data_IF_638725095782
#
_entry.id   IF_638725095782
#
_cell.length_a   1.000
_cell.length_b   1.000
_cell.length_c   1.000
_cell.angle_alpha   90.00
_cell.angle_beta   90.00
_cell.angle_gamma   90.00
#
_symmetry.space_group_name_H-M   'P 1'
#
loop_
_entity.id
_entity.type
_entity.pdbx_description
1 polymer ?
#
# COMPACT_ATOMS: atom_id res chain seq x y z
N UNK A 1 -13.02 -6.57 -11.69
CA UNK A 1 -11.38 -6.05 -11.56
C UNK A 1 -10.65 -7.31 -11.66
N UNK A 2 -10.22 -7.48 -12.48
CA UNK A 2 -8.96 -8.49 -12.78
C UNK A 2 -7.70 -8.24 -12.05
N UNK A 3 -7.00 -9.13 -11.63
CA UNK A 3 -5.59 -9.25 -10.51
C UNK A 3 -4.28 -8.87 -10.73
N UNK A 4 -3.81 -8.55 -10.27
CA UNK A 4 -1.88 -8.38 -11.42
C UNK A 4 -1.86 -9.17 -11.78
N UNK A 5 -0.48 -9.70 -12.66
CA UNK A 5 -0.71 -10.86 -13.18
C UNK A 5 1.02 -10.92 -13.50
N UNK A 6 1.82 -9.73 -13.18
CA UNK A 6 3.56 -9.84 -13.19
C UNK A 6 3.76 -8.34 -12.17
N UNK A 7 5.15 -8.26 -11.85
CA UNK A 7 5.74 -7.21 -10.84
C UNK A 7 5.29 -5.95 -11.39
N UNK A 8 5.72 -6.11 -12.52
CA UNK A 8 5.70 -4.20 -13.30
C UNK A 8 4.52 -3.76 -13.23
N UNK A 9 3.43 -4.49 -13.58
CA UNK A 9 1.69 -3.95 -12.53
C UNK A 9 1.56 -3.59 -11.47
N UNK A 10 2.57 -4.29 -10.30
CA UNK A 10 2.69 -3.98 -9.24
C UNK A 10 3.35 -2.84 -9.00
N UNK A 11 4.39 -2.92 -9.33
CA UNK A 11 5.16 -1.26 -9.31
C UNK A 11 4.27 -0.09 -9.87
N UNK A 12 3.71 -0.05 -11.06
CA UNK A 12 2.89 0.83 -11.63
C UNK A 12 1.66 1.51 -11.01
N UNK A 13 1.23 -0.05 -9.94
CA UNK A 13 0.03 0.61 -8.88
C UNK A 13 0.78 1.14 -7.70
N UNK A 14 2.23 1.14 -7.54
CA UNK A 14 2.59 1.58 -6.20
C UNK A 14 2.99 3.40 -6.69
N UNK A 15 3.36 3.40 -7.62
CA UNK A 15 3.30 4.80 -8.30
C UNK A 15 2.62 5.65 -8.20
N UNK A 16 1.07 4.85 -9.17
CA UNK A 16 -0.30 5.73 -9.05
C UNK A 16 -0.86 5.72 -7.67
N UNK A 17 -0.45 5.19 -6.80
CA UNK A 17 -1.03 5.52 -5.05
C UNK A 17 -0.31 6.22 -4.65
N UNK A 18 1.35 6.91 -5.06
CA UNK A 18 1.90 7.94 -4.22
C UNK A 18 1.47 8.89 -5.13
N UNK A 19 1.52 8.51 -6.66
CA UNK A 19 1.24 10.03 -7.28
C UNK A 19 -0.22 10.51 -6.72
N UNK A 20 -1.42 10.01 -6.64
CA UNK A 20 -3.02 10.69 -5.75
C UNK A 20 -2.34 10.67 -4.75
N UNK A 21 -1.68 10.27 -3.83
CA UNK A 21 -1.57 10.85 -2.39
C UNK A 21 -1.02 12.25 -2.12
N UNK A 22 0.15 12.73 -2.70
CA UNK A 22 1.48 13.27 -3.32
C UNK A 22 0.78 14.43 -3.98
N UNK A 23 0.15 14.09 -5.01
CA UNK A 23 -0.04 14.89 -6.29
C UNK A 23 -0.90 15.17 -7.26
N UNK A 24 -2.11 14.15 -6.34
CA UNK A 24 -3.26 14.06 -6.21
C UNK A 24 -4.62 15.52 -6.24
N UNK A 25 -5.56 14.96 -6.95
CA UNK A 25 -6.77 15.86 -6.28
C UNK A 25 -6.63 15.78 -4.58
N UNK A 26 -7.48 17.03 -4.49
CA UNK A 26 -8.10 16.58 -2.54
C UNK A 26 -9.17 15.48 -2.43
N UNK A 27 -9.80 14.71 -3.68
CA UNK A 27 -10.70 13.75 -3.63
C UNK A 27 -9.73 12.85 -3.28
N UNK A 28 -8.82 13.01 -4.22
CA UNK A 28 -7.90 10.79 -4.76
C UNK A 28 -6.66 11.19 -3.18
N UNK A 29 -6.18 12.43 -2.36
CA UNK A 29 -5.45 12.40 -1.65
C UNK A 29 -6.54 11.66 -0.32
N UNK A 30 -7.66 12.20 -0.53
CA UNK A 30 -8.76 11.73 0.81
C UNK A 30 -9.12 10.16 0.63
N UNK A 31 -9.12 9.84 -0.62
CA UNK A 31 -9.10 8.13 -0.76
C UNK A 31 -7.91 7.53 -0.82
N UNK A 32 -6.55 8.24 -0.99
CA UNK A 32 -5.40 7.27 -0.56
C UNK A 32 -5.21 7.66 1.03
N UNK A 33 -5.47 8.34 1.55
CA UNK A 33 -5.63 8.54 3.22
C UNK A 33 -6.67 7.07 3.59
N UNK A 34 -7.75 7.15 2.90
CA UNK A 34 -8.45 6.07 3.58
C UNK A 34 -8.17 4.57 3.00
N UNK A 35 -7.57 4.28 2.24
CA UNK A 35 -6.66 3.25 1.90
C UNK A 35 -5.66 2.94 2.60
N UNK A 36 -4.96 3.85 3.12
CA UNK A 36 -4.20 3.34 4.67
C UNK A 36 -4.86 2.99 5.59
N UNK A 37 -6.05 3.77 6.25
CA UNK A 37 -6.47 3.93 7.61
C UNK A 37 -6.89 2.28 7.53
N UNK A 38 -7.76 1.60 6.74
CA UNK A 38 -7.98 0.63 6.66
C UNK A 38 -7.35 -0.68 5.89
N UNK A 39 -6.21 -0.77 5.28
CA UNK A 39 -5.21 -1.43 5.32
C UNK A 39 -4.85 -2.42 6.30
N UNK A 40 -5.04 -3.46 6.24
CA UNK A 40 -3.69 -4.14 7.07
C UNK A 40 -2.50 -4.48 6.79
N UNK A 41 -2.33 -4.83 5.52
CA UNK A 41 -0.66 -5.68 4.69
C UNK A 41 -0.16 -4.17 3.70
N UNK A 42 0.76 -3.92 3.95
CA UNK A 42 1.30 -3.03 3.01
C UNK A 42 2.38 -3.59 2.52
N UNK A 43 2.66 -3.29 1.35
CA UNK A 43 3.89 -3.30 0.88
C UNK A 43 5.45 -2.19 0.87
N UNK A 44 6.68 -2.42 1.27
CA UNK A 44 7.97 -1.55 1.52
C UNK A 44 8.68 -1.97 0.82
N UNK A 45 8.62 -0.40 -0.13
CA UNK A 45 9.70 -0.33 -1.67
C UNK A 45 10.73 0.62 0.07
N UNK A 46 11.95 0.00 -0.41
CA UNK A 46 13.01 0.29 1.12
C UNK A 46 14.08 0.71 -0.15
N UNK A 47 14.18 1.72 -0.57
CA UNK A 47 15.24 2.70 -1.20
C UNK A 47 16.10 3.52 -0.31
N UNK A 48 17.40 3.86 -1.17
CA UNK A 48 18.14 4.56 -0.33
C UNK A 48 18.35 5.56 -0.16
N UNK A 49 16.51 6.67 -0.35
CA UNK A 49 16.55 7.74 -0.75
C UNK A 49 15.03 7.58 0.07
N UNK A 50 14.42 7.37 0.21
CA UNK A 50 12.98 6.96 0.48
C UNK A 50 12.02 6.15 0.61
N UNK A 51 11.57 5.52 2.09
CA UNK A 51 10.77 4.07 2.46
C UNK A 51 9.48 4.89 2.12
N UNK A 52 8.32 3.75 1.18
CA UNK A 52 7.22 3.99 0.98
C UNK A 52 6.69 2.94 1.61
N UNK A 53 5.17 3.18 1.96
CA UNK A 53 4.03 2.10 2.47
C UNK A 53 2.72 2.08 1.37
N UNK A 54 2.54 1.17 0.64
CA UNK A 54 1.76 0.85 -0.16
C UNK A 54 0.55 -0.21 0.31
N UNK A 55 -0.68 -0.09 -0.02
CA UNK A 55 -1.65 -0.98 0.50
C UNK A 55 -2.14 -1.80 -0.34
N UNK A 56 -1.70 -2.92 0.58
CA UNK A 56 -2.20 -4.28 -0.81
C UNK A 56 -3.59 -4.56 -1.33
N UNK A 57 -4.46 -3.76 -0.70
CA UNK A 57 -5.58 -3.94 -1.87
C UNK A 57 -5.82 -2.51 -2.89
N UNK A 58 -4.91 -1.97 -3.13
CA UNK A 58 -4.93 -1.23 -4.12
C UNK A 58 -3.54 -1.86 -5.05
N UNK A 59 -2.65 -2.48 -4.53
CA UNK A 59 -1.56 -2.92 -5.28
C UNK A 59 -2.13 -4.41 -6.15
N UNK A 60 -2.76 -5.10 -5.72
CA UNK A 60 -3.70 -6.38 -6.20
C UNK A 60 -4.41 -6.07 -7.64
N UNK A 61 -4.82 -5.44 -7.88
CA UNK A 61 -5.50 -4.91 -9.16
C UNK A 61 -5.42 -4.00 -10.31
N UNK A 62 -5.38 -5.13 -11.57
CA UNK A 62 -4.99 -4.17 -12.85
C UNK A 62 -5.91 -2.84 -12.80
N UNK A 63 -5.68 -2.01 -13.83
CA UNK A 63 -5.75 -0.46 -14.31
C UNK A 63 -6.41 0.11 -13.10
N UNK A 64 -5.83 0.18 -12.37
CA UNK A 64 -6.42 0.74 -10.64
C UNK A 64 -6.56 1.75 -10.86
N UNK A 65 -7.60 3.05 -10.57
CA UNK A 65 -7.55 4.25 -10.32
C UNK A 65 -7.83 4.72 -9.13
N UNK A 66 -7.32 5.75 -8.27
CA UNK A 66 -7.50 6.30 -7.04
C UNK A 66 -8.80 6.74 -7.22
N UNK A 67 -9.29 7.63 -8.18
CA UNK A 67 -10.58 8.31 -8.60
C UNK A 67 -11.81 6.90 -8.25
N UNK A 68 -11.26 5.95 -9.21
CA UNK A 68 -12.40 5.22 -9.85
C UNK A 68 -12.50 3.57 -8.17
N UNK A 69 -11.56 3.80 -7.55
CA UNK A 69 -11.70 2.34 -6.40
C UNK A 69 -12.67 2.46 -5.22
N UNK A 70 -13.01 1.45 -5.42
CA UNK A 70 -14.41 1.70 -4.72
C UNK A 70 -14.35 0.47 -3.42
N UNK A 71 -13.34 0.27 -3.09
CA UNK A 71 -13.38 -0.18 -1.89
C UNK A 71 -13.45 -1.43 -0.92
N UNK A 72 -13.47 -2.24 -1.91
CA UNK A 72 -13.76 -4.16 -1.76
C UNK A 72 -12.35 -4.07 -1.32
N UNK A 73 -11.77 -4.12 0.33
CA UNK A 73 -10.78 -4.26 0.85
C UNK A 73 -10.42 -5.67 1.17
N UNK A 74 -10.04 -6.41 -0.09
CA UNK A 74 -10.68 -8.32 -0.31
C UNK A 74 -8.81 -8.75 -0.01
N UNK A 75 -8.03 -8.08 1.12
CA UNK A 75 -6.73 -8.63 0.67
C UNK A 75 -6.59 -9.95 0.79
N UNK A 76 -7.46 -11.02 1.57
CA UNK A 76 -7.85 -12.14 1.36
C UNK A 76 -7.44 -12.90 0.03
N UNK A 77 -7.64 -11.95 -0.88
CA UNK A 77 -7.90 -12.31 -2.55
C UNK A 77 -6.57 -11.45 -2.75
N UNK A 78 -6.24 -10.70 -2.87
CA UNK A 78 -4.99 -9.79 -3.55
C UNK A 78 -3.29 -10.46 -2.69
N UNK A 79 -3.85 -10.86 -1.25
CA UNK A 79 -2.18 -11.21 -0.36
C UNK A 79 -1.69 -12.49 -1.50
N UNK A 80 -2.84 -13.48 -1.81
CA UNK A 80 -2.59 -14.66 -1.94
C UNK A 80 -1.58 -14.34 -3.98
N UNK A 81 -2.00 -13.24 -4.11
CA UNK A 81 -1.67 -13.21 -5.55
C UNK A 81 -0.33 -12.13 -6.12
N UNK A 82 0.05 -11.21 -4.84
CA UNK A 82 1.10 -10.17 -4.41
C UNK A 82 2.09 -11.46 -3.78
N UNK A 83 1.51 -12.14 -2.75
CA UNK A 83 2.51 -13.13 -2.20
C UNK A 83 3.02 -14.21 -3.47
N UNK A 84 2.74 -15.11 -4.44
CA UNK A 84 2.76 -15.59 -5.22
C UNK A 84 3.90 -14.40 -6.47
N UNK A 85 3.68 -13.32 -6.88
CA UNK A 85 4.26 -12.32 -7.91
C UNK A 85 5.39 -12.41 -7.25
N UNK A 86 5.54 -12.07 -6.05
CA UNK A 86 6.85 -11.17 -4.82
C UNK A 86 7.48 -12.07 -4.96
N UNK A 87 7.27 -13.57 -4.60
CA UNK A 87 7.69 -14.86 -3.72
C UNK A 87 8.07 -15.22 -2.57
N UNK A 88 7.51 -14.16 -1.92
CA UNK A 88 7.32 -13.76 -0.08
C UNK A 88 6.21 -13.48 0.30
N UNK A 89 5.89 -13.87 1.29
CA UNK A 89 4.76 -13.39 2.17
C UNK A 89 5.07 -12.57 3.37
N UNK A 90 3.77 -11.78 3.38
CA UNK A 90 4.38 -10.38 4.49
C UNK A 90 4.12 -11.01 5.68
N UNK A 91 5.02 -10.25 6.59
CA UNK A 91 5.22 -10.23 8.12
C UNK A 91 4.76 -9.05 8.91
N UNK A 92 4.82 -9.23 10.25
CA UNK A 92 4.90 -8.73 10.86
C UNK A 92 6.36 -8.21 11.24
N UNK A 93 6.82 -6.93 11.19
CA UNK A 93 8.17 -5.84 12.52
C UNK A 93 7.68 -4.85 12.24
N UNK A 94 8.14 -4.83 13.77
CA UNK A 94 7.89 -3.80 14.65
C UNK A 94 8.57 -2.39 14.00
N UNK A 95 9.55 -2.88 14.00
CA UNK A 95 10.49 -1.75 13.25
C UNK A 95 9.85 -1.05 12.19
N UNK A 96 9.19 -1.40 11.17
CA UNK A 96 8.57 -1.12 10.33
C UNK A 96 7.10 -0.74 10.60
N UNK A 97 6.53 -1.47 11.89
CA UNK A 97 5.09 -0.50 12.52
C UNK A 97 5.21 0.95 12.57
N UNK A 98 6.52 1.48 14.26
CA UNK A 98 6.83 2.20 14.10
C UNK A 98 7.32 3.21 12.94
N UNK A 99 7.77 2.80 12.24
CA UNK A 99 8.41 3.90 10.97
C UNK A 99 6.57 4.31 9.86
N UNK A 100 5.75 3.27 10.21
CA UNK A 100 4.38 3.53 9.37
C UNK A 100 3.79 4.30 10.09
N UNK A 101 3.58 4.42 11.37
CA UNK A 101 3.60 5.35 12.59
C UNK A 101 3.71 6.75 12.43
N UNK A 102 5.21 6.91 11.73
CA UNK A 102 6.10 8.16 11.53
C UNK A 102 5.59 9.02 10.08
N UNK A 103 5.62 8.04 9.29
CA UNK A 103 4.90 8.23 7.97
C UNK A 103 3.39 8.75 7.93
N UNK A 104 2.85 8.42 8.72
CA UNK A 104 1.12 8.30 9.35
C UNK A 104 0.55 9.78 9.75
N UNK A 105 1.94 9.86 10.35
CA UNK A 105 2.29 11.21 11.55
C UNK A 105 2.45 12.44 10.63
N UNK A 106 3.24 12.34 9.37
CA UNK A 106 3.82 13.19 7.89
C UNK A 106 2.67 13.84 6.98
N UNK A 107 1.91 12.54 7.04
CA UNK A 107 0.35 12.79 6.42
C UNK A 107 -0.73 13.32 7.18
N UNK A 108 -0.65 13.72 8.12
CA UNK A 108 -1.43 14.08 9.28
C UNK A 108 -2.61 13.36 9.43
N UNK A 109 -2.29 12.21 9.77
CA UNK A 109 -3.22 10.55 10.06
C UNK A 109 -3.13 10.02 11.09
N UNK A 110 -4.22 10.69 12.21
CA UNK A 110 -4.45 10.24 13.29
C UNK A 110 -4.13 8.58 13.61
N UNK A 111 -3.18 8.48 14.37
CA UNK A 111 -2.98 6.96 14.85
C UNK A 111 -3.86 6.09 15.37
N UNK A 112 -4.90 6.90 15.71
CA UNK A 112 -5.96 5.81 15.99
C UNK A 112 -6.95 5.94 15.27
N UNK A 113 -6.73 6.11 13.89
CA UNK A 113 -7.87 5.82 12.83
C UNK A 113 -7.37 4.75 11.65
N UNK A 114 -5.62 4.16 12.06
CA UNK A 114 -4.93 3.23 12.05
C UNK A 114 -4.96 1.86 12.45
N UNK A 115 -5.31 0.69 12.21
CA UNK A 115 -4.09 -0.61 12.70
C UNK A 115 -3.32 -0.56 13.70
N UNK A 116 -3.48 -1.52 14.82
CA UNK A 116 -2.91 -1.73 16.10
C UNK A 116 -1.64 -2.81 15.40
N UNK A 117 -1.20 -3.46 14.52
CA UNK A 117 -0.82 -4.50 13.79
C UNK A 117 -0.74 -4.65 12.07
N UNK A 118 0.01 -4.72 11.69
CA UNK A 118 0.16 -4.84 9.77
C UNK A 118 1.40 -5.51 10.05
N UNK A 119 1.25 -6.18 8.32
CA UNK A 119 1.90 -7.27 7.98
C UNK A 119 2.42 -6.65 6.60
N UNK A 120 3.92 -6.84 6.66
CA UNK A 120 4.58 -6.17 5.69
C UNK A 120 5.21 -7.35 4.30
N UNK A 121 5.36 -6.79 3.25
CA UNK A 121 6.24 -7.20 2.12
C UNK A 121 7.30 -6.19 2.49
N UNK A 122 8.90 -6.32 2.23
CA UNK A 122 10.24 -5.87 2.17
C UNK A 122 10.39 -6.06 0.65
N UNK A 123 10.66 -5.29 -0.22
CA UNK A 123 11.57 -4.67 -1.11
C UNK A 123 12.69 -4.16 -0.71
N UNK A 124 13.93 -4.51 -0.95
CA UNK A 124 15.08 -3.89 -0.65
C UNK A 124 15.95 -3.75 -1.94
N UNK A 125 16.41 -2.83 -2.46
CA UNK A 125 17.55 -3.16 -3.81
C UNK A 125 16.84 -2.65 -5.03
N UNK A 126 15.63 -2.65 -4.86
CA UNK A 126 15.09 -2.20 -6.46
C UNK A 126 15.33 -1.61 -7.71
#
# INVERSE_FOLDING_TARGET
>A
MEFVQNKDEVFDNVELFLEGLEMGTDQEKKKSIQLIKKSKTFLVIDTDEVMVFAPSTFLGYQENDIKNFTGKLLENETNPVLTKLLGSTPKIDKTLDELFLDFCDELEINRNDVGLSRDYWILKNI
#
